data_IF_281105722386
#
_entry.id   IF_281105722386
#
_cell.length_a   1.000
_cell.length_b   1.000
_cell.length_c   1.000
_cell.angle_alpha   90.00
_cell.angle_beta   90.00
_cell.angle_gamma   90.00
#
_symmetry.space_group_name_H-M   'P 1'
#
loop_
_entity.id
_entity.type
_entity.pdbx_description
1 polymer ?
#
# COMPACT_ATOMS: atom_id res chain seq x y z
N UNK A 1 26.56 2.33 -0.92
CA UNK A 1 25.06 1.77 -0.83
C UNK A 1 24.15 1.80 0.27
N UNK A 2 23.16 1.53 0.46
CA UNK A 2 22.18 1.64 1.18
C UNK A 2 21.87 -0.11 0.73
N UNK A 3 22.04 -1.02 1.66
CA UNK A 3 21.64 -2.31 1.72
C UNK A 3 20.18 -2.04 1.73
N UNK A 4 19.19 -2.78 -0.17
CA UNK A 4 18.02 -2.40 0.07
C UNK A 4 17.22 -3.76 0.86
N UNK A 5 16.70 -2.82 1.91
CA UNK A 5 15.93 -3.80 2.91
C UNK A 5 14.75 -4.43 2.54
N UNK A 6 14.75 -5.66 1.99
CA UNK A 6 13.96 -6.54 1.65
C UNK A 6 13.33 -7.04 3.14
N UNK A 7 12.25 -6.12 2.94
CA UNK A 7 11.72 -5.89 4.30
C UNK A 7 9.94 -6.32 4.09
N UNK A 8 9.61 -7.52 4.64
CA UNK A 8 7.76 -7.56 4.01
C UNK A 8 7.41 -6.21 4.86
N UNK A 9 5.72 -5.83 3.93
CA UNK A 9 5.34 -5.11 4.50
C UNK A 9 3.40 -4.91 3.63
N UNK A 10 2.61 -4.76 4.44
CA UNK A 10 1.17 -4.50 3.96
C UNK A 10 1.02 -2.85 3.11
N UNK A 11 0.48 -2.82 2.20
CA UNK A 11 0.31 -1.52 1.99
C UNK A 11 -1.50 -1.38 1.77
N UNK A 12 -2.24 -0.16 1.53
CA UNK A 12 -2.98 0.60 0.53
C UNK A 12 -2.81 1.59 0.05
N UNK A 13 -2.88 1.21 -1.41
CA UNK A 13 -2.95 2.04 -2.83
C UNK A 13 -4.25 2.61 -2.40
N UNK A 14 -4.14 3.74 -3.03
CA UNK A 14 -5.63 4.65 -3.64
C UNK A 14 -5.74 5.25 -5.19
N UNK A 15 -6.81 5.33 -5.89
CA UNK A 15 -6.87 6.07 -7.13
C UNK A 15 -6.78 7.70 -6.62
N UNK A 16 -7.66 8.11 -5.40
CA UNK A 16 -7.32 9.54 -4.90
C UNK A 16 -7.95 9.49 -3.56
N UNK A 17 -8.62 10.36 -2.92
CA UNK A 17 -8.77 10.40 -1.42
C UNK A 17 -10.24 10.26 -1.69
N UNK A 18 -11.04 9.41 -0.38
CA UNK A 18 -12.36 8.54 -1.02
C UNK A 18 -12.67 7.64 -2.12
N UNK A 19 -11.39 7.46 -2.90
CA UNK A 19 -11.35 7.06 -4.13
C UNK A 19 -11.42 5.07 -3.89
N UNK A 20 -11.19 4.12 -4.94
CA UNK A 20 -10.88 3.14 -5.04
C UNK A 20 -9.46 2.42 -4.07
N UNK A 21 -9.81 1.99 -3.21
CA UNK A 21 -8.82 1.16 -2.29
C UNK A 21 -8.07 -0.29 -3.22
N UNK A 22 -6.93 -0.22 -3.08
CA UNK A 22 -6.38 -1.48 -2.60
C UNK A 22 -5.17 -2.24 -2.30
N UNK A 23 -5.59 -3.25 -1.32
CA UNK A 23 -4.77 -3.79 -0.52
C UNK A 23 -3.69 -4.80 -0.82
N UNK A 24 -2.43 -4.48 -0.36
CA UNK A 24 -1.60 -5.70 -0.83
C UNK A 24 -0.37 -5.92 -0.28
N UNK A 25 0.27 -7.21 -0.35
CA UNK A 25 1.66 -7.20 0.34
C UNK A 25 2.93 -7.53 -0.82
N UNK A 26 4.14 -7.40 -0.01
CA UNK A 26 5.42 -7.18 -0.86
C UNK A 26 6.49 -7.24 0.28
N UNK A 27 7.56 -8.02 -0.01
CA UNK A 27 8.77 -8.02 0.20
C UNK A 27 10.07 -6.54 -0.20
N UNK A 28 8.97 -5.94 -1.13
CA UNK A 28 9.94 -4.62 -1.97
C UNK A 28 8.86 -3.62 -1.93
N UNK A 29 9.02 -2.81 -1.19
CA UNK A 29 7.81 -1.79 -1.23
C UNK A 29 7.90 -1.00 -1.99
N UNK A 30 9.09 -0.28 -2.36
CA UNK A 30 9.40 0.83 -3.41
C UNK A 30 9.17 0.13 -4.78
N UNK A 31 10.35 -0.99 -4.88
CA UNK A 31 9.66 -1.50 -6.33
C UNK A 31 8.16 -1.91 -6.90
N UNK A 32 7.89 -2.21 -5.42
CA UNK A 32 6.37 -2.60 -5.76
C UNK A 32 5.71 -1.31 -6.45
N UNK A 33 5.47 -0.19 -5.53
CA UNK A 33 4.94 1.06 -5.64
C UNK A 33 5.43 1.63 -7.16
N UNK A 34 6.77 1.41 -7.26
CA UNK A 34 6.95 2.17 -8.87
C UNK A 34 6.10 1.27 -9.65
N UNK A 35 5.91 -0.04 -9.61
CA UNK A 35 5.62 -1.24 -10.74
C UNK A 35 3.85 -0.35 -10.91
N UNK A 36 3.10 -0.17 -9.74
CA UNK A 36 1.94 0.47 -9.80
C UNK A 36 1.69 1.73 -10.33
N UNK A 37 2.25 2.81 -10.18
CA UNK A 37 2.45 4.10 -10.17
C UNK A 37 2.53 4.31 -11.74
N UNK A 38 3.90 3.35 -12.40
CA UNK A 38 4.06 3.40 -13.75
C UNK A 38 3.42 2.20 -14.55
N UNK A 39 2.00 1.66 -13.79
CA UNK A 39 1.30 0.97 -14.70
C UNK A 39 2.04 -0.36 -15.56
N UNK A 40 3.15 -0.80 -14.94
CA UNK A 40 3.54 -2.01 -15.23
C UNK A 40 3.36 -3.43 -15.46
N UNK A 41 2.13 -3.47 -14.54
CA UNK A 41 1.65 -4.82 -14.57
C UNK A 41 0.21 -4.62 -14.45
N UNK A 42 0.00 -5.31 -15.44
CA UNK A 42 -1.85 -5.39 -15.56
C UNK A 42 -2.76 -5.90 -14.73
N UNK A 43 -3.73 -5.23 -14.51
CA UNK A 43 -4.75 -5.60 -14.02
C UNK A 43 -5.65 -4.36 -12.94
N UNK A 44 -6.31 -4.30 -11.84
CA UNK A 44 -7.44 -3.74 -11.31
C UNK A 44 -6.49 -2.64 -10.89
N UNK A 45 -5.45 -2.49 -10.44
CA UNK A 45 -4.55 -1.01 -10.09
C UNK A 45 -4.58 -0.08 -11.31
N UNK A 46 -3.93 -1.05 -12.43
CA UNK A 46 -3.90 -0.45 -13.95
C UNK A 46 -5.31 0.01 -14.12
N UNK A 47 -5.80 -0.59 -14.30
CA UNK A 47 -7.53 -0.42 -14.77
C UNK A 47 -8.35 1.08 -14.30
N UNK A 48 -7.96 0.75 -13.29
CA UNK A 48 -8.53 1.98 -11.88
C UNK A 48 -7.82 3.32 -11.35
N UNK A 49 -6.79 2.96 -12.31
CA UNK A 49 -5.71 4.20 -11.63
C UNK A 49 -5.44 4.34 -10.26
N UNK A 50 -5.50 3.06 -9.95
CA UNK A 50 -5.01 3.05 -7.92
C UNK A 50 -3.16 3.39 -8.26
N UNK A 51 -3.28 4.08 -7.69
CA UNK A 51 -1.13 4.81 -8.18
C UNK A 51 -0.54 5.41 -6.39
N UNK A 52 -1.95 5.55 -5.39
CA UNK A 52 -1.30 6.75 -4.48
C UNK A 52 -0.81 6.04 -3.50
N UNK A 53 0.20 5.59 -3.14
CA UNK A 53 0.89 5.06 -1.67
C UNK A 53 0.26 5.77 -0.30
N UNK A 54 -1.41 5.38 0.78
CA UNK A 54 -1.38 6.29 1.09
C UNK A 54 -1.44 5.64 2.68
N UNK A 55 -1.04 4.12 2.83
CA UNK A 55 -0.51 4.02 4.15
C UNK A 55 0.46 2.50 3.53
N UNK A 56 1.19 2.20 4.72
CA UNK A 56 2.01 0.90 4.85
C UNK A 56 2.30 0.60 6.28
N UNK A 57 2.84 -0.74 6.68
CA UNK A 57 2.83 -0.87 7.73
C UNK A 57 3.87 -2.42 7.66
N UNK A 58 5.41 -2.17 7.87
CA UNK A 58 6.51 -3.20 8.05
C UNK A 58 6.12 -3.86 9.23
N UNK A 59 6.94 -5.32 8.88
CA UNK A 59 6.53 -6.46 9.42
C UNK A 59 7.67 -7.33 9.22
N UNK A 60 7.87 -8.04 10.66
CA UNK A 60 9.13 -8.70 10.33
C UNK A 60 9.21 -10.09 9.97
N UNK A 61 7.87 -10.68 9.26
CA UNK A 61 7.53 -12.11 8.52
C UNK A 61 6.52 -11.67 7.77
N UNK A 62 6.80 -12.85 6.50
CA UNK A 62 5.72 -12.39 5.34
C UNK A 62 4.27 -13.12 5.75
N UNK A 63 4.88 -14.49 6.81
CA UNK A 63 3.09 -14.64 7.06
C UNK A 63 2.90 -13.31 7.97
N UNK A 64 3.34 -12.62 9.00
CA UNK A 64 2.86 -11.39 9.71
C UNK A 64 1.89 -10.27 8.73
N UNK A 65 2.37 -9.98 7.87
CA UNK A 65 2.29 -9.37 6.75
C UNK A 65 0.99 -9.77 6.16
N UNK A 66 1.15 -11.34 5.90
CA UNK A 66 0.00 -11.63 5.10
C UNK A 66 -1.21 -11.95 5.95
N UNK A 67 -1.02 -12.24 7.03
CA UNK A 67 -2.44 -12.08 8.13
C UNK A 67 -3.17 -10.79 8.53
N UNK A 68 -1.82 -9.55 8.35
CA UNK A 68 -2.53 -8.59 8.34
C UNK A 68 -2.98 -7.59 7.30
N UNK A 69 -2.77 -8.14 6.16
CA UNK A 69 -3.27 -8.06 4.59
C UNK A 69 -4.34 -8.28 4.45
N UNK A 70 -4.89 -9.63 5.08
CA UNK A 70 -5.87 -10.48 5.01
C UNK A 70 -6.92 -10.19 5.97
N UNK A 71 -7.12 -10.08 7.09
CA UNK A 71 -7.56 -8.96 8.02
C UNK A 71 -8.20 -7.62 7.31
N UNK A 72 -7.34 -6.40 7.05
CA UNK A 72 -7.74 -5.28 6.29
C UNK A 72 -8.75 -5.86 5.15
N UNK A 73 -8.24 -6.30 4.17
CA UNK A 73 -8.86 -6.84 2.97
C UNK A 73 -10.59 -6.91 4.02
N UNK A 74 -11.39 -7.78 4.65
CA UNK A 74 -12.07 -8.46 5.50
C UNK A 74 -12.86 -6.78 6.52
N UNK A 75 -12.15 -5.98 6.08
CA UNK A 75 -12.46 -4.90 7.22
C UNK A 75 -13.89 -4.35 6.54
N UNK A 76 -14.71 -3.39 7.15
CA UNK A 76 -15.54 -2.38 6.47
C UNK A 76 -14.96 -1.07 6.08
N UNK A 77 -15.35 -1.02 4.73
CA UNK A 77 -15.18 0.51 4.27
C UNK A 77 -14.41 1.42 4.82
N UNK A 78 -15.16 2.11 5.73
CA UNK A 78 -14.91 2.99 7.02
C UNK A 78 -13.62 2.71 8.18
N UNK A 79 -13.42 1.50 8.52
CA UNK A 79 -12.14 1.45 8.93
C UNK A 79 -10.73 1.28 8.39
N UNK A 80 -10.68 1.46 6.85
CA UNK A 80 -10.02 1.29 6.33
C UNK A 80 -9.64 2.90 5.60
N UNK A 81 -10.30 3.72 5.71
CA UNK A 81 -10.52 5.24 6.09
C UNK A 81 -10.18 5.53 7.32
N UNK A 82 -10.21 5.01 8.61
CA UNK A 82 -9.99 5.68 9.64
C UNK A 82 -8.67 5.06 10.09
N UNK A 83 -7.97 3.99 9.31
CA UNK A 83 -6.83 3.56 9.31
C UNK A 83 -5.75 4.65 8.47
N UNK A 84 -6.58 5.35 7.43
CA UNK A 84 -5.35 5.96 6.60
C UNK A 84 -5.39 7.10 6.99
N UNK A 85 -6.17 7.92 7.26
CA UNK A 85 -6.34 9.39 8.08
C UNK A 85 -5.51 9.55 9.24
N UNK A 86 -5.26 8.28 10.18
CA UNK A 86 -4.73 8.41 11.44
C UNK A 86 -3.65 8.32 11.30
N UNK A 87 -3.25 7.89 9.90
CA UNK A 87 -1.80 7.97 9.73
C UNK A 87 -1.15 9.10 8.84
N UNK A 88 -2.37 9.27 8.02
CA UNK A 88 -2.30 10.28 6.81
C UNK A 88 -3.24 10.69 6.60
N UNK A 89 -4.00 11.77 7.41
CA UNK A 89 -5.16 12.54 7.11
C UNK A 89 -5.36 13.66 5.58
N UNK A 90 -3.96 13.77 5.23
CA UNK A 90 -4.39 14.31 4.12
C UNK A 90 -4.25 13.86 2.73
N UNK A 91 -4.02 12.10 2.92
CA UNK A 91 -3.95 11.67 1.80
C UNK A 91 -2.45 11.71 1.14
N UNK A 92 -1.47 11.93 1.63
CA UNK A 92 0.12 12.25 0.74
C UNK A 92 0.05 11.42 0.09
N UNK A 93 0.96 11.20 -0.87
CA UNK A 93 1.73 10.01 -1.77
C UNK A 93 2.90 9.68 -1.05
N UNK A 94 2.83 9.17 0.05
CA UNK A 94 4.07 8.59 0.72
C UNK A 94 5.10 7.50 0.04
N UNK A 95 4.95 7.70 -0.96
CA UNK A 95 5.94 7.03 -1.56
C UNK A 95 7.57 7.53 -2.03
N UNK A 96 7.77 9.00 -1.54
CA UNK A 96 8.75 9.85 -1.86
C UNK A 96 9.31 9.90 -0.53
N UNK A 97 8.51 9.67 0.78
CA UNK A 97 9.29 9.17 1.77
C UNK A 97 10.22 7.59 2.24
N UNK A 98 9.77 6.54 0.95
CA UNK A 98 10.75 5.65 1.06
C UNK A 98 12.09 5.87 0.46
N UNK A 99 12.40 6.88 -0.66
CA UNK A 99 13.80 7.36 -0.98
C UNK A 99 14.59 7.89 -0.16
#
# INVERSE_FOLDING_TARGET
MRERLFQPAVYILASQRNGTLYTGVTSDLVRRIYEHREGMVPGFTRKYGVTLLVWFEMHATMEHAIVRETRIKGWKRAWKLELIEAANPDWRDLYETLL
#
